data_IF_120286507081
#
_entry.id   IF_120286507081
#
_cell.length_a   1.000
_cell.length_b   1.000
_cell.length_c   1.000
_cell.angle_alpha   90.00
_cell.angle_beta   90.00
_cell.angle_gamma   90.00
#
_symmetry.space_group_name_H-M   'P 1'
#
loop_
_entity.id
_entity.type
_entity.pdbx_description
1 polymer ?
#
# COMPACT_ATOMS: atom_id res chain seq x y z
N UNK A 1 -17.32 -3.14 -12.72
CA UNK A 1 -16.80 -3.17 -11.83
C UNK A 1 -16.02 -2.11 -11.24
N UNK A 2 -17.02 -1.92 -9.82
CA UNK A 2 -16.43 -1.32 -9.12
C UNK A 2 -14.87 -1.66 -7.96
N UNK A 3 -14.39 -1.12 -8.11
CA UNK A 3 -12.81 -1.74 -7.60
C UNK A 3 -12.27 -0.78 -6.47
N UNK A 4 -11.70 -1.17 -5.46
CA UNK A 4 -11.44 -1.10 -4.27
C UNK A 4 -9.93 -0.73 -3.89
N UNK A 5 -9.40 0.63 -3.47
CA UNK A 5 -8.11 0.72 -3.27
C UNK A 5 -7.67 1.00 -1.36
N UNK A 6 -6.59 0.17 -1.36
CA UNK A 6 -6.11 0.02 -0.06
C UNK A 6 -5.06 0.96 0.23
N UNK A 7 -5.76 2.09 1.32
CA UNK A 7 -4.64 3.46 1.51
C UNK A 7 -3.51 3.58 2.57
N UNK A 8 -2.87 4.24 2.56
CA UNK A 8 -1.55 4.54 3.21
C UNK A 8 -2.28 4.48 5.13
N UNK A 9 -3.51 4.80 5.13
CA UNK A 9 -4.00 4.87 6.52
C UNK A 9 -4.87 3.23 6.84
N UNK A 10 -5.16 2.89 5.90
CA UNK A 10 -5.40 0.86 5.84
C UNK A 10 -4.48 -0.04 6.39
N UNK A 11 -3.14 0.53 5.59
CA UNK A 11 -1.46 0.03 6.08
C UNK A 11 -1.15 0.10 7.50
N UNK A 12 -1.16 1.24 7.69
CA UNK A 12 -1.15 1.79 9.89
C UNK A 12 -2.03 0.96 10.25
N UNK A 13 -3.29 1.04 10.12
CA UNK A 13 -4.17 0.06 10.80
C UNK A 13 -3.73 -1.18 10.85
N UNK A 14 -3.47 -1.91 9.36
CA UNK A 14 -3.07 -3.40 9.34
C UNK A 14 -1.86 -3.71 10.22
N UNK A 15 -0.89 -2.73 10.17
CA UNK A 15 0.35 -2.98 11.24
C UNK A 15 0.04 -3.04 12.60
N UNK A 16 -0.96 -2.05 13.13
CA UNK A 16 -1.20 -1.95 14.40
C UNK A 16 -1.53 -3.33 14.99
N UNK A 17 -2.61 -3.86 14.07
CA UNK A 17 -3.41 -4.96 14.47
C UNK A 17 -2.61 -6.18 14.03
N UNK A 18 -1.44 -6.23 13.95
CA UNK A 18 -0.49 -7.15 13.69
C UNK A 18 0.06 -7.68 15.47
N UNK A 19 0.30 -6.48 16.16
CA UNK A 19 -0.51 -6.74 17.64
C UNK A 19 -0.85 -7.62 17.97
N UNK A 20 -1.78 -8.24 17.60
CA UNK A 20 -3.09 -9.50 17.70
C UNK A 20 -2.94 -10.83 17.53
N UNK A 21 -1.38 -11.04 17.37
CA UNK A 21 -0.83 -12.26 16.84
C UNK A 21 -0.44 -12.62 15.76
N UNK A 22 -0.13 -11.55 14.18
CA UNK A 22 -0.40 -12.07 12.85
C UNK A 22 1.47 -12.10 13.11
N UNK A 23 2.11 -13.02 12.28
CA UNK A 23 3.03 -13.21 12.18
C UNK A 23 3.87 -12.41 11.47
N UNK A 24 3.46 -11.99 10.22
CA UNK A 24 4.05 -11.19 8.93
C UNK A 24 2.81 -10.50 8.32
N UNK A 25 3.24 -9.44 8.01
CA UNK A 25 2.41 -9.12 6.60
C UNK A 25 3.34 -8.47 5.48
N UNK A 26 2.47 -8.63 4.50
CA UNK A 26 3.40 -8.70 2.65
C UNK A 26 2.71 -7.66 1.91
N UNK A 27 2.69 -7.01 1.29
CA UNK A 27 2.22 -7.12 0.03
C UNK A 27 2.75 -6.92 -1.41
N UNK A 28 1.81 -6.94 -2.85
CA UNK A 28 2.61 -6.71 -3.76
C UNK A 28 2.56 -5.64 -4.45
N UNK A 29 3.53 -5.19 -5.26
CA UNK A 29 4.49 -5.38 -5.35
C UNK A 29 5.72 -4.66 -4.61
N UNK A 30 6.73 -4.93 -3.83
CA UNK A 30 7.43 -3.71 -3.47
C UNK A 30 7.79 -3.04 -4.82
N UNK A 31 7.92 -3.03 -6.26
CA UNK A 31 8.33 -1.58 -7.10
C UNK A 31 6.91 -1.29 -7.30
N UNK A 32 5.90 -1.54 -6.83
CA UNK A 32 4.65 -1.07 -6.87
C UNK A 32 4.72 0.43 -6.02
N UNK A 33 5.66 -0.04 -4.76
CA UNK A 33 5.62 1.06 -3.41
C UNK A 33 5.95 2.47 -4.02
N UNK A 34 5.50 3.54 -4.64
CA UNK A 34 5.88 4.08 -5.68
C UNK A 34 4.36 5.14 -5.77
N UNK A 35 3.88 5.96 -6.02
CA UNK A 35 2.90 7.28 -7.02
C UNK A 35 3.16 6.81 -8.43
N UNK A 36 2.54 7.10 -9.26
CA UNK A 36 2.02 6.72 -10.41
C UNK A 36 2.73 8.37 -10.63
N UNK A 37 3.04 8.03 -12.35
CA UNK A 37 3.71 9.42 -12.93
C UNK A 37 2.27 10.33 -12.68
N UNK A 38 0.95 9.64 -13.20
CA UNK A 38 -0.28 10.58 -13.49
C UNK A 38 -1.06 10.85 -12.23
N UNK A 39 -0.33 10.25 -10.82
CA UNK A 39 -0.84 10.56 -9.60
C UNK A 39 -1.59 9.72 -9.35
N UNK A 40 -3.08 10.07 -8.35
CA UNK A 40 -3.88 8.91 -7.45
C UNK A 40 -4.63 8.36 -9.33
N UNK A 41 -5.01 7.34 -9.56
CA UNK A 41 -5.67 6.38 -10.27
C UNK A 41 -6.82 5.60 -9.82
N UNK A 42 -7.60 5.41 -10.60
CA UNK A 42 -8.36 3.76 -10.07
C UNK A 42 -8.13 2.68 -10.92
N UNK A 43 -6.92 3.02 -11.83
CA UNK A 43 -6.54 1.71 -12.82
C UNK A 43 -5.49 1.12 -12.13
N UNK A 44 -5.14 -0.30 -12.34
CA UNK A 44 -4.24 -0.89 -12.02
C UNK A 44 -3.09 -0.55 -12.78
N UNK A 45 -1.76 -0.43 -11.88
CA UNK A 45 -0.86 -0.19 -13.43
C UNK A 45 0.27 -1.22 -12.44
N UNK A 46 1.38 -1.77 -13.52
CA UNK A 46 2.12 -2.78 -12.62
C UNK A 46 3.54 -1.96 -12.38
N UNK A 47 3.84 -0.74 -12.23
CA UNK A 47 4.62 -0.25 -12.23
C UNK A 47 4.40 0.91 -10.44
N UNK A 48 3.34 1.23 -10.34
CA UNK A 48 3.30 1.66 -8.99
C UNK A 48 1.84 1.68 -8.49
N UNK A 49 1.15 2.21 -7.41
CA UNK A 49 0.18 1.53 -6.50
C UNK A 49 -0.92 2.43 -6.86
N UNK A 50 -1.16 3.40 -7.69
CA UNK A 50 -2.24 4.11 -7.89
C UNK A 50 -2.66 5.29 -6.69
N UNK A 51 -2.10 5.20 -5.75
CA UNK A 51 -2.09 5.69 -4.41
C UNK A 51 -1.41 7.21 -4.22
N UNK A 52 -1.33 8.46 -3.95
CA UNK A 52 -0.46 9.74 -3.79
C UNK A 52 0.44 8.97 -2.60
N UNK A 53 2.02 9.16 -2.50
CA UNK A 53 2.60 8.39 -1.77
C UNK A 53 4.13 9.03 -2.21
N UNK A 54 5.08 8.79 -0.70
CA UNK A 54 6.33 9.12 -1.36
C UNK A 54 6.86 7.12 -1.53
N UNK A 55 7.90 7.43 -2.42
CA UNK A 55 8.18 5.86 -2.57
C UNK A 55 8.52 5.07 -1.33
N UNK A 56 8.50 3.71 -1.26
CA UNK A 56 8.65 3.25 0.25
C UNK A 56 7.86 3.05 1.51
N UNK A 57 6.55 3.97 1.15
CA UNK A 57 5.98 4.73 1.87
C UNK A 57 4.87 3.21 2.89
N UNK A 58 4.50 2.42 2.01
CA UNK A 58 3.63 1.04 2.19
C UNK A 58 4.91 0.11 3.12
N UNK A 59 6.10 -0.15 2.50
CA UNK A 59 7.09 -0.72 3.30
C UNK A 59 7.35 -0.53 4.62
N UNK A 60 7.20 1.09 4.81
CA UNK A 60 7.37 2.18 6.52
C UNK A 60 6.47 2.01 7.42
N UNK A 61 5.29 1.85 6.40
CA UNK A 61 3.49 1.84 7.42
C UNK A 61 3.69 0.39 7.46
N UNK A 62 4.07 -1.06 6.97
CA UNK A 62 3.74 -2.16 7.16
C UNK A 62 4.57 -2.96 8.17
N UNK A 63 6.02 -2.31 7.89
CA UNK A 63 7.01 -2.90 8.15
C UNK A 63 7.31 -2.85 10.16
N UNK A 64 6.28 -2.02 10.48
CA UNK A 64 6.75 -2.14 12.43
C UNK A 64 7.84 -1.42 12.32
#
# INVERSE_FOLDING_TARGET
MAGETFTLADAVTACLRRTQGAGALSRWATFRDQECADGNSSKADDTCSGVAQTAGAFAKALGG
#
